data_IF_338010316887
#
_entry.id   IF_338010316887
#
_cell.length_a   1.000
_cell.length_b   1.000
_cell.length_c   1.000
_cell.angle_alpha   90.00
_cell.angle_beta   90.00
_cell.angle_gamma   90.00
#
_symmetry.space_group_name_H-M   'P 1'
#
loop_
_entity.id
_entity.type
_entity.pdbx_description
1 polymer ?
#
# COMPACT_ATOMS: atom_id res chain seq x y z
N UNK A 1 -10.91 8.26 11.53
CA UNK A 1 -10.37 7.32 12.47
C UNK A 1 -9.23 6.46 11.74
N UNK A 2 -8.20 7.26 11.61
CA UNK A 2 -7.20 6.35 11.15
C UNK A 2 -6.89 5.31 11.97
N UNK A 3 -6.52 3.80 10.95
CA UNK A 3 -5.85 2.85 11.77
C UNK A 3 -4.45 3.58 12.27
N UNK A 4 -4.43 3.22 13.61
CA UNK A 4 -3.16 3.39 14.32
C UNK A 4 -2.15 1.75 14.75
N UNK A 5 -1.18 1.44 14.24
CA UNK A 5 -0.60 0.33 14.21
C UNK A 5 0.30 0.72 15.57
N UNK A 6 0.34 0.24 16.43
CA UNK A 6 0.92 -0.08 17.69
C UNK A 6 2.07 -1.34 17.54
N UNK A 7 2.94 -1.58 18.14
CA UNK A 7 3.95 -2.87 18.04
C UNK A 7 3.97 -3.21 19.32
N UNK A 8 3.65 -4.10 20.14
CA UNK A 8 4.50 -4.55 21.25
C UNK A 8 4.40 -6.47 21.17
N UNK A 9 5.55 -6.37 21.49
CA UNK A 9 6.44 -7.67 21.61
C UNK A 9 5.86 -8.54 22.29
N UNK A 10 5.10 -7.82 23.54
CA UNK A 10 4.32 -9.41 24.87
C UNK A 10 2.87 -9.40 24.58
N UNK A 11 2.35 -10.18 24.13
CA UNK A 11 0.63 -10.67 24.03
C UNK A 11 0.35 -10.26 25.37
N UNK A 12 0.69 -10.67 26.68
CA UNK A 12 -0.44 -10.19 27.69
C UNK A 12 -0.48 -8.51 27.40
N UNK A 13 0.84 -7.97 27.47
CA UNK A 13 0.50 -6.87 27.04
C UNK A 13 -0.49 -5.16 26.33
N UNK A 14 -0.11 -6.67 25.13
CA UNK A 14 -1.15 -6.06 24.13
C UNK A 14 -2.92 -6.31 24.47
N UNK A 15 -2.83 -7.38 24.84
CA UNK A 15 -3.94 -7.80 25.35
C UNK A 15 -4.81 -6.56 26.79
N UNK A 16 -4.03 -6.61 27.83
CA UNK A 16 -4.50 -5.57 28.68
C UNK A 16 -4.53 -3.88 28.16
N UNK A 17 -3.29 -3.84 26.94
CA UNK A 17 -3.61 -2.68 26.55
C UNK A 17 -4.93 -2.29 25.64
N UNK A 18 -5.23 -3.13 24.88
CA UNK A 18 -6.65 -3.63 24.10
C UNK A 18 -7.70 -3.54 25.36
N UNK A 19 -7.63 -4.21 26.67
CA UNK A 19 -8.96 -4.00 27.12
C UNK A 19 -9.32 -2.90 27.70
N UNK A 20 -8.01 -1.67 27.78
CA UNK A 20 -8.07 -0.40 28.48
C UNK A 20 -8.57 0.56 27.48
N UNK A 21 -8.12 0.48 26.36
CA UNK A 21 -8.74 1.32 25.06
C UNK A 21 -9.67 1.16 24.31
N UNK A 22 -9.67 -0.16 24.40
CA UNK A 22 -11.06 -0.64 23.50
C UNK A 22 -12.82 -0.06 24.33
N UNK A 23 -13.20 0.93 23.15
CA UNK A 23 -14.22 1.40 23.16
C UNK A 23 -15.24 0.37 22.42
N UNK A 24 -16.25 -0.12 22.62
CA UNK A 24 -17.19 -0.73 21.52
C UNK A 24 -18.42 -0.33 20.61
N UNK A 25 -18.48 1.06 21.18
CA UNK A 25 -19.21 1.94 20.56
C UNK A 25 -18.14 3.24 19.37
N UNK A 26 -17.31 3.50 19.80
CA UNK A 26 -16.51 4.04 19.09
C UNK A 26 -15.34 4.22 18.75
N UNK A 27 -14.58 2.94 19.19
CA UNK A 27 -13.17 2.49 19.37
C UNK A 27 -12.98 1.21 19.38
N UNK A 28 -12.79 0.47 18.30
CA UNK A 28 -12.41 -0.89 18.31
C UNK A 28 -10.85 -0.99 18.05
N UNK A 29 -10.54 -2.01 18.97
CA UNK A 29 -8.90 -2.31 18.98
C UNK A 29 -8.77 -3.86 18.76
N UNK A 30 -7.93 -4.03 17.82
CA UNK A 30 -7.97 -5.71 17.13
C UNK A 30 -6.38 -5.84 17.88
N UNK A 31 -5.96 -6.76 18.01
CA UNK A 31 -4.68 -7.64 18.25
C UNK A 31 -4.51 -8.52 17.10
N UNK A 32 -3.08 -8.62 16.75
CA UNK A 32 -2.73 -9.59 16.00
C UNK A 32 -1.15 -9.99 16.04
N UNK A 33 -0.93 -11.43 16.13
CA UNK A 33 0.74 -11.52 16.89
C UNK A 33 1.42 -11.22 15.34
N UNK A 34 0.74 -11.34 14.32
CA UNK A 34 1.83 -11.48 12.88
C UNK A 34 2.44 -10.02 12.47
N UNK A 35 3.49 -9.85 13.74
CA UNK A 35 4.14 -8.48 13.37
C UNK A 35 4.61 -8.45 11.91
N UNK A 36 5.25 -9.17 10.89
CA UNK A 36 5.56 -9.20 9.85
C UNK A 36 4.22 -8.96 9.00
N UNK A 37 3.22 -9.18 9.13
CA UNK A 37 2.25 -9.17 7.82
C UNK A 37 1.68 -8.27 8.21
N UNK A 38 1.21 -7.12 9.46
CA UNK A 38 1.10 -6.13 10.14
C UNK A 38 1.65 -5.04 9.52
N UNK A 39 3.28 -5.59 9.46
CA UNK A 39 4.46 -3.97 9.37
C UNK A 39 4.25 -3.73 7.79
N UNK A 40 4.25 -5.33 7.31
CA UNK A 40 4.26 -4.94 5.97
C UNK A 40 2.93 -4.57 4.93
N UNK A 41 1.88 -4.85 5.46
CA UNK A 41 0.34 -4.25 5.22
C UNK A 41 0.58 -2.70 5.36
N UNK A 42 0.72 -2.56 6.51
CA UNK A 42 0.94 -0.92 6.68
C UNK A 42 1.97 -0.37 6.11
N UNK A 43 3.22 -0.54 5.16
CA UNK A 43 4.32 0.04 4.63
C UNK A 43 3.62 0.06 3.34
N UNK A 44 3.18 -1.37 2.91
CA UNK A 44 3.00 -1.11 1.17
C UNK A 44 1.98 -0.94 0.62
N UNK A 45 0.74 -1.06 1.44
CA UNK A 45 -0.25 -0.12 1.25
C UNK A 45 -0.20 1.37 0.54
N UNK A 46 0.84 2.22 1.43
CA UNK A 46 1.10 3.01 0.87
C UNK A 46 2.24 3.58 -0.73
N UNK A 47 2.47 2.24 -1.04
CA UNK A 47 2.87 2.16 -2.16
C UNK A 47 1.95 1.95 -3.42
N UNK A 48 0.78 1.38 -2.89
CA UNK A 48 -0.26 0.44 -4.21
C UNK A 48 -0.98 2.43 -3.89
N UNK A 49 -1.30 2.91 -2.67
CA UNK A 49 -1.71 4.25 -2.30
C UNK A 49 -1.36 5.00 -3.87
N UNK A 50 -0.31 5.11 -4.16
CA UNK A 50 0.34 5.79 -5.03
C UNK A 50 -0.15 5.66 -6.47
N UNK A 51 -0.01 4.19 -7.00
CA UNK A 51 -0.17 3.68 -8.37
C UNK A 51 -2.24 3.79 -8.49
N UNK A 52 -2.80 3.67 -7.44
CA UNK A 52 -3.96 4.29 -7.74
C UNK A 52 -4.53 5.32 -7.69
N UNK A 53 -3.90 6.45 -6.94
CA UNK A 53 -3.67 7.33 -7.33
C UNK A 53 -3.53 7.97 -8.71
N UNK A 54 -2.11 7.48 -9.46
CA UNK A 54 -1.59 7.64 -10.56
C UNK A 54 -3.05 7.41 -11.67
N UNK A 55 -3.41 6.29 -11.89
CA UNK A 55 -4.76 5.66 -12.35
C UNK A 55 -6.38 6.77 -12.01
N UNK A 56 -5.98 7.07 -10.86
CA UNK A 56 -7.52 8.06 -11.39
C UNK A 56 -7.13 9.59 -11.59
N UNK A 57 -5.38 10.17 -11.24
CA UNK A 57 -4.81 11.04 -12.25
C UNK A 57 -4.83 11.31 -13.89
N UNK A 58 -5.01 9.97 -14.38
CA UNK A 58 -4.68 9.54 -15.71
C UNK A 58 -6.48 9.29 -16.38
N UNK A 59 -7.48 9.32 -15.27
CA UNK A 59 -8.74 9.63 -16.41
C UNK A 59 -9.43 7.87 -15.54
N UNK A 60 -8.63 7.10 -15.28
CA UNK A 60 -8.57 5.48 -15.52
C UNK A 60 -10.19 4.91 -14.82
N UNK A 61 -10.65 5.88 -13.87
CA UNK A 61 -12.22 5.44 -13.08
C UNK A 61 -12.08 4.36 -12.29
N UNK A 62 -12.98 4.02 -11.47
CA UNK A 62 -13.05 2.79 -10.27
C UNK A 62 -12.58 1.71 -10.32
N UNK A 63 -12.92 0.81 -11.76
CA UNK A 63 -12.90 -0.30 -12.03
C UNK A 63 -11.10 -0.60 -11.94
N UNK A 64 -10.26 0.71 -12.34
CA UNK A 64 -8.91 0.64 -12.93
C UNK A 64 -8.46 0.22 -11.01
N UNK A 65 -8.82 1.13 -10.52
CA UNK A 65 -8.53 0.94 -9.02
C UNK A 65 -9.03 0.34 -8.44
N UNK A 66 -9.77 -0.70 -8.59
CA UNK A 66 -10.36 -1.58 -7.57
C UNK A 66 -9.38 -2.63 -8.26
N UNK A 67 -9.38 -2.72 -9.33
CA UNK A 67 -8.16 -3.86 -10.02
C UNK A 67 -7.20 -3.98 -9.47
N UNK A 68 -6.26 -2.58 -9.09
CA UNK A 68 -5.33 -1.91 -8.52
C UNK A 68 -5.00 -2.51 -7.00
N UNK A 69 -6.70 -2.47 -6.29
CA UNK A 69 -6.30 -2.70 -5.06
C UNK A 69 -6.19 -4.36 -5.11
N UNK A 70 -7.18 -5.14 -5.47
CA UNK A 70 -6.94 -6.33 -5.88
C UNK A 70 -5.57 -6.95 -6.37
N UNK A 71 -5.17 -6.51 -7.03
CA UNK A 71 -3.89 -7.14 -7.60
C UNK A 71 -2.72 -6.51 -6.26
N UNK A 72 -2.91 -5.15 -5.73
CA UNK A 72 -1.76 -5.08 -4.85
C UNK A 72 -1.82 -5.81 -3.62
N UNK A 73 -3.23 -6.27 -3.11
CA UNK A 73 -3.11 -7.18 -1.75
C UNK A 73 -2.36 -8.36 -2.29
N UNK A 74 -2.86 -9.44 -3.70
CA UNK A 74 -2.10 -10.35 -3.40
C UNK A 74 -0.52 -10.16 -3.54
N UNK A 75 0.22 -8.74 -4.50
CA UNK A 75 1.37 -8.40 -4.19
C UNK A 75 1.68 -8.66 -2.98
N UNK A 76 1.33 -7.74 -1.84
CA UNK A 76 1.62 -8.11 -0.59
C UNK A 76 1.76 -8.89 0.31
N UNK A 77 0.68 -9.93 0.07
CA UNK A 77 0.39 -11.26 0.30
C UNK A 77 1.34 -11.88 0.13
N UNK A 78 2.49 -12.30 -1.47
CA UNK A 78 3.10 -12.87 -1.86
C UNK A 78 4.58 -12.77 -0.52
N UNK A 79 4.70 -11.56 -1.54
CA UNK A 79 5.68 -10.52 -0.37
C UNK A 79 6.22 -11.18 1.20
N UNK A 80 4.55 -11.29 1.96
CA UNK A 80 4.54 -11.47 3.14
C UNK A 80 4.84 -12.86 3.86
N UNK A 81 4.20 -13.31 3.01
CA UNK A 81 4.24 -15.16 3.16
C UNK A 81 5.86 -15.51 2.66
N UNK A 82 6.35 -15.20 1.85
CA UNK A 82 8.09 -15.24 1.43
C UNK A 82 8.48 -15.19 2.47
N UNK A 83 8.15 -13.84 3.35
CA UNK A 83 9.10 -13.53 4.75
C UNK A 83 8.31 -14.59 6.26
N UNK A 84 7.57 -15.16 5.77
CA UNK A 84 6.78 -16.13 7.29
C UNK A 84 5.57 -15.31 7.79
N UNK A 85 5.09 -14.30 7.10
CA UNK A 85 3.79 -13.78 7.79
C UNK A 85 2.52 -15.07 7.63
N UNK A 86 1.86 -14.62 7.62
CA UNK A 86 0.71 -15.45 7.42
C UNK A 86 -0.95 -14.37 6.49
N UNK A 87 -1.26 -15.35 5.91
CA UNK A 87 -2.22 -15.19 4.59
C UNK A 87 -3.44 -14.69 5.35
N UNK A 88 -4.13 -14.90 5.89
CA UNK A 88 -5.30 -14.15 6.82
C UNK A 88 -4.80 -13.07 7.36
N UNK A 89 -3.71 -12.14 7.50
CA UNK A 89 -3.31 -11.13 8.11
C UNK A 89 -3.56 -10.36 7.25
N UNK A 90 -3.36 -10.49 6.06
CA UNK A 90 -3.62 -9.57 4.59
C UNK A 90 -4.99 -9.14 4.05
N UNK A 91 -5.84 -10.71 4.90
CA UNK A 91 -7.48 -10.67 4.48
C UNK A 91 -8.21 -9.42 5.44
N UNK A 92 -7.34 -9.12 6.45
CA UNK A 92 -8.41 -8.52 8.08
C UNK A 92 -8.27 -6.99 7.76
N UNK A 93 -8.33 -6.04 8.57
CA UNK A 93 -7.96 -4.55 8.58
C UNK A 93 -6.42 -4.03 8.49
N UNK A 94 -5.73 -4.80 8.79
CA UNK A 94 -4.22 -4.45 9.05
C UNK A 94 -4.07 -4.85 7.54
N UNK A 95 -4.72 -5.38 6.54
CA UNK A 95 -4.25 -5.36 5.28
C UNK A 95 -5.24 -5.37 4.10
N UNK A 96 -6.10 -6.11 3.71
CA UNK A 96 -6.98 -5.09 2.66
C UNK A 96 -7.81 -3.92 3.20
N UNK A 97 -8.53 -3.96 4.58
CA UNK A 97 -9.24 -2.88 5.07
C UNK A 97 -8.18 -1.80 5.44
N UNK A 98 -7.22 -1.38 5.43
CA UNK A 98 -6.26 -0.50 5.85
C UNK A 98 -5.93 0.11 4.09
N UNK A 99 -5.84 -1.10 3.09
CA UNK A 99 -5.64 -0.67 1.44
C UNK A 99 -6.48 0.07 1.24
N UNK A 100 -7.64 -0.70 1.48
CA UNK A 100 -9.42 0.22 0.52
C UNK A 100 -9.24 1.70 0.77
N UNK A 101 -9.32 1.79 2.70
CA UNK A 101 -8.90 3.00 2.53
C UNK A 101 -8.41 4.09 2.14
N UNK A 102 -7.23 3.43 2.26
CA UNK A 102 -6.18 4.46 1.59
C UNK A 102 -5.73 4.74 0.36
N UNK A 103 -6.36 3.72 -0.33
CA UNK A 103 -6.27 4.08 -2.41
C UNK A 103 -7.14 4.57 -1.96
N UNK A 104 -8.89 4.94 -1.49
CA UNK A 104 -9.70 5.70 -1.98
C UNK A 104 -10.52 7.08 -1.32
N UNK A 105 -9.87 6.72 0.28
CA UNK A 105 -10.02 8.54 0.43
C UNK A 105 -9.15 9.80 0.23
N UNK A 106 -9.35 10.82 0.09
CA UNK A 106 -8.63 12.07 -0.16
C UNK A 106 -7.98 12.38 0.80
N UNK A 107 -7.98 11.90 1.74
CA UNK A 107 -7.32 12.15 3.41
C UNK A 107 -5.53 11.67 2.59
N UNK A 108 -5.42 10.68 1.96
CA UNK A 108 -4.81 10.10 2.03
C UNK A 108 -3.54 10.31 1.06
N UNK A 109 -2.18 10.98 1.72
CA UNK A 109 -1.07 12.14 1.16
C UNK A 109 -1.14 11.03 -0.56
N UNK A 110 -0.40 9.52 0.43
CA UNK A 110 0.25 8.67 -0.76
C UNK A 110 -1.14 9.07 -2.03
N UNK A 111 -1.93 8.63 -1.88
CA UNK A 111 -3.10 8.85 -2.80
C UNK A 111 -2.55 10.01 -3.66
N UNK A 112 -3.07 11.36 -3.14
CA UNK A 112 -3.18 12.60 -3.54
C UNK A 112 -1.79 12.84 -4.02
N UNK A 113 -0.41 12.04 -3.89
CA UNK A 113 0.62 12.29 -4.43
C UNK A 113 0.78 11.31 -6.16
N UNK A 114 0.20 10.42 -5.77
CA UNK A 114 -0.01 9.45 -7.30
C UNK A 114 -1.07 10.58 -7.84
N UNK A 115 -2.30 10.52 -7.55
CA UNK A 115 -2.54 11.27 -8.46
C UNK A 115 -1.86 12.96 -9.25
N UNK A 116 -1.96 13.71 -8.34
CA UNK A 116 -0.81 14.62 -9.33
C UNK A 116 0.09 14.15 -10.23
N UNK A 117 1.11 13.18 -10.03
CA UNK A 117 2.03 12.22 -10.99
C UNK A 117 1.41 11.80 -12.17
N UNK A 118 -0.17 11.12 -11.89
CA UNK A 118 -0.88 11.09 -12.76
C UNK A 118 -1.67 11.90 -13.69
N UNK A 119 -1.60 13.33 -13.34
CA UNK A 119 -1.81 14.41 -14.39
C UNK A 119 -0.49 15.20 -14.63
N UNK A 120 0.77 14.61 -14.44
CA UNK A 120 1.95 14.56 -15.14
C UNK A 120 2.30 16.26 -14.12
N UNK A 121 2.21 16.43 -12.94
CA UNK A 121 3.00 16.87 -11.91
C UNK A 121 4.25 16.18 -11.99
N UNK A 122 5.72 16.57 -11.60
CA UNK A 122 6.71 16.38 -11.13
C UNK A 122 6.98 16.01 -9.85
N UNK A 123 7.63 15.08 -9.46
CA UNK A 123 7.34 14.53 -7.82
C UNK A 123 7.81 15.63 -7.13
N UNK A 124 8.95 16.37 -7.16
CA UNK A 124 9.85 16.91 -6.10
C UNK A 124 8.46 18.32 -5.83
N UNK A 125 7.91 18.64 -6.82
CA UNK A 125 6.55 19.44 -6.73
C UNK A 125 5.51 19.19 -6.44
N UNK A 126 4.95 17.99 -6.47
CA UNK A 126 4.05 16.70 -5.78
C UNK A 126 4.00 17.00 -4.01
N UNK A 127 5.36 16.99 -3.97
CA UNK A 127 6.02 16.24 -2.98
C UNK A 127 5.63 17.97 -2.25
N UNK A 128 6.50 18.74 -2.32
CA UNK A 128 5.98 20.37 -2.13
C UNK A 128 4.84 20.71 -1.47
N UNK A 129 3.64 20.55 -2.75
CA UNK A 129 2.72 21.23 -2.53
C UNK A 129 1.13 20.61 -1.37
N UNK A 130 2.11 19.25 -1.00
CA UNK A 130 1.65 18.17 -0.55
C UNK A 130 1.93 18.64 1.06
N UNK A 131 3.15 19.17 1.26
CA UNK A 131 4.15 20.05 2.34
C UNK A 131 4.02 19.01 3.42
N UNK A 132 4.00 17.59 3.62
CA UNK A 132 4.14 16.68 4.58
C UNK A 132 4.99 15.71 3.81
N UNK A 133 5.78 14.69 4.76
CA UNK A 133 5.96 13.65 3.82
C UNK A 133 5.34 12.35 3.62
N UNK A 134 5.81 11.51 2.23
CA UNK A 134 4.73 10.83 1.45
C UNK A 134 5.88 9.90 2.14
N UNK A 135 5.19 9.00 2.45
CA UNK A 135 5.41 7.35 3.09
C UNK A 135 5.99 6.83 2.01
N UNK A 136 4.34 6.44 1.06
CA UNK A 136 4.99 6.13 0.42
C UNK A 136 5.95 5.84 -1.15
N UNK A 137 6.81 7.11 -1.34
CA UNK A 137 7.92 7.24 -2.23
C UNK A 137 9.09 6.59 -0.99
N UNK A 138 9.47 6.66 -0.45
CA UNK A 138 10.55 5.81 0.64
C UNK A 138 9.88 4.54 0.27
N UNK A 139 8.78 4.13 1.09
CA UNK A 139 8.25 2.74 0.89
C UNK A 139 8.55 1.52 -0.16
N UNK A 140 8.34 2.94 -1.61
CA UNK A 140 8.40 1.90 -2.87
C UNK A 140 9.68 1.59 -3.36
N UNK A 141 10.81 1.97 -2.69
CA UNK A 141 12.37 1.89 -3.03
C UNK A 141 12.30 0.38 -1.92
N UNK A 142 12.32 0.62 -0.76
CA UNK A 142 12.78 -0.15 0.11
C UNK A 142 12.51 -1.69 -0.25
N UNK A 143 10.49 -1.56 -0.45
CA UNK A 143 9.72 -2.69 -0.78
C UNK A 143 10.14 -3.44 -2.07
N UNK A 144 10.49 -2.55 -3.34
CA UNK A 144 10.96 -2.92 -4.53
C UNK A 144 12.20 -3.91 -4.19
N UNK A 145 13.55 -3.15 -3.59
CA UNK A 145 14.76 -4.08 -2.81
C UNK A 145 14.38 -5.73 -2.46
N UNK A 146 13.69 -5.34 -1.26
CA UNK A 146 13.56 -6.11 -0.16
C UNK A 146 12.91 -7.43 -1.65
N UNK A 147 11.90 -6.94 -2.56
CA UNK A 147 10.74 -8.12 -3.14
C UNK A 147 12.30 -8.43 -4.20
N UNK A 148 13.28 -7.86 -4.60
CA UNK A 148 14.25 -8.44 -5.27
C UNK A 148 14.87 -9.61 -4.38
N UNK A 149 15.39 -9.16 -2.98
CA UNK A 149 16.33 -9.94 -2.29
C UNK A 149 15.23 -11.66 -2.09
N UNK A 150 13.77 -11.28 -2.12
CA UNK A 150 13.27 -12.87 -1.65
C UNK A 150 12.50 -13.40 -2.48
N UNK A 151 13.07 -12.86 -4.27
CA UNK A 151 12.97 -13.88 -5.64
C UNK A 151 11.24 -13.29 -5.57
N UNK A 152 10.51 -12.73 -5.31
CA UNK A 152 8.97 -12.07 -5.25
C UNK A 152 8.66 -10.90 -6.36
N UNK A 153 7.96 -11.53 -7.42
CA UNK A 153 7.57 -10.66 -7.89
C UNK A 153 6.89 -9.57 -7.72
N UNK A 154 6.63 -8.33 -7.76
CA UNK A 154 5.71 -7.39 -7.11
C UNK A 154 5.87 -6.25 -8.68
N UNK A 155 4.95 -6.82 -9.47
CA UNK A 155 4.67 -6.13 -10.82
C UNK A 155 4.04 -4.36 -10.82
N UNK A 156 3.06 -4.17 -9.43
CA UNK A 156 2.97 -2.93 -9.41
C UNK A 156 3.94 -1.97 -8.72
N UNK A 157 4.07 -2.61 -7.66
CA UNK A 157 5.17 -2.29 -6.92
C UNK A 157 6.47 -1.73 -7.73
N UNK A 158 6.96 -2.53 -8.58
CA UNK A 158 8.50 -2.30 -9.45
C UNK A 158 7.84 -0.73 -10.42
N UNK A 159 6.72 -1.74 -11.22
CA UNK A 159 6.67 -0.32 -12.32
C UNK A 159 6.04 1.08 -11.41
N UNK A 160 5.70 0.98 -10.42
CA UNK A 160 5.75 2.81 -9.31
C UNK A 160 7.04 3.17 -9.02
N UNK A 161 8.38 1.68 -8.66
CA UNK A 161 9.64 2.29 -8.83
C UNK A 161 10.68 2.75 -9.98
N UNK A 162 10.07 2.13 -11.24
CA UNK A 162 10.57 2.16 -12.40
C UNK A 162 10.04 3.91 -12.40
N UNK A 163 9.03 4.65 -12.45
CA UNK A 163 8.20 5.87 -12.25
C UNK A 163 9.04 7.03 -11.73
N UNK A 164 8.96 6.48 -9.95
CA UNK A 164 9.63 7.84 -9.53
C UNK A 164 11.04 7.39 -9.43
N UNK A 165 11.89 6.76 -9.74
CA UNK A 165 13.15 6.42 -9.76
C UNK A 165 14.30 6.48 -10.79
N UNK A 166 13.33 6.27 -11.95
CA UNK A 166 13.84 5.41 -13.10
C UNK A 166 13.43 6.46 -14.35
N UNK A 167 12.63 7.07 -13.85
CA UNK A 167 11.89 8.20 -15.60
C UNK A 167 10.79 7.70 -16.07
N UNK A 168 10.30 6.68 -15.45
CA UNK A 168 9.74 5.84 -16.39
C UNK A 168 8.26 7.19 -16.63
N UNK A 169 7.80 7.31 -17.32
CA UNK A 169 6.30 7.88 -17.74
C UNK A 169 5.22 7.36 -16.86
N UNK A 170 3.78 8.25 -16.91
CA UNK A 170 2.50 7.49 -15.73
C UNK A 170 1.85 6.66 -17.22
N UNK A 171 2.41 6.88 -18.43
CA UNK A 171 1.64 6.16 -19.66
C UNK A 171 2.46 4.92 -19.74
N UNK A 172 3.87 5.28 -19.95
CA UNK A 172 4.20 3.72 -19.91
C UNK A 172 4.47 2.68 -19.10
N UNK A 173 3.74 3.38 -17.71
CA UNK A 173 3.59 2.35 -16.38
C UNK A 173 2.42 1.86 -16.55
N UNK A 174 0.85 2.47 -17.30
CA UNK A 174 0.13 1.46 -17.58
C UNK A 174 0.07 0.72 -18.64
N UNK A 175 0.66 1.06 -19.66
CA UNK A 175 0.71 0.07 -20.77
C UNK A 175 1.25 -0.79 -20.36
N UNK A 176 2.68 -1.07 -19.55
CA UNK A 176 3.32 -1.84 -18.76
C UNK A 176 2.14 -2.94 -17.99
N UNK A 177 1.36 -2.28 -17.05
CA UNK A 177 0.46 -3.21 -16.40
C UNK A 177 -0.68 -3.56 -17.03
N UNK A 178 -1.18 -2.88 -17.99
CA UNK A 178 -2.29 -3.44 -19.08
C UNK A 178 -1.68 -4.86 -20.01
N UNK A 179 -0.83 -4.58 -20.34
CA UNK A 179 0.05 -5.53 -21.61
C UNK A 179 0.47 -6.53 -21.27
N UNK A 180 0.57 -7.00 -19.68
CA UNK A 180 1.37 -8.06 -19.33
C UNK A 180 -0.18 -9.44 -19.64
N UNK A 181 0.86 -10.48 -20.14
CA UNK A 181 -0.40 -11.72 -20.45
C UNK A 181 -1.28 -11.91 -19.24
N UNK A 182 -2.35 -12.33 -19.53
CA UNK A 182 -3.70 -12.78 -18.80
C UNK A 182 -3.36 -13.85 -18.00
N UNK A 183 -2.51 -14.25 -16.60
CA UNK A 183 -2.81 -15.18 -15.88
C UNK A 183 -4.03 -15.45 -15.19
N UNK A 184 -4.61 -16.89 -15.07
CA UNK A 184 -5.94 -17.06 -14.23
C UNK A 184 -5.54 -16.92 -13.25
N UNK A 185 -7.18 -16.63 -12.45
CA UNK A 185 -7.33 -16.14 -11.04
C UNK A 185 -7.64 -17.28 -10.20
#
# INVERSE_FOLDING_TARGET
>A
LFPYTTLFRSEKFALEFQARIHCSQHFRVYVNQDMIGVQLGGAIKNVIAIGAGISDGMGFGANARTALITRGIAEITRLGVAMGANTQTFMGMSGLGDLVLTCTDNQSRNRRFGLMLGKGTDSQQAMDEIGQVVEGFYNTKETYLLAQRQGVEMPITEQIYQMLFCGKSAQEVALSLLGRERKGE
#
